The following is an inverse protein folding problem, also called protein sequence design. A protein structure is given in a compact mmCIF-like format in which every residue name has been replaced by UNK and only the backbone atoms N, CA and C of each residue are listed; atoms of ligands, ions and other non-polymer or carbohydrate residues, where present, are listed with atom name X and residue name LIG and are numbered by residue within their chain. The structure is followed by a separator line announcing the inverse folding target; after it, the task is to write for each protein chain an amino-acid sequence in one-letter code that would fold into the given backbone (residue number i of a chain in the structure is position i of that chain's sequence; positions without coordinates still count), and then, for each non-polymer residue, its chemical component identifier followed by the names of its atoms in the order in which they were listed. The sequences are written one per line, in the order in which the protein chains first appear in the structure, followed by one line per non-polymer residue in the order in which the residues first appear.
data_IF_768692442689
#
_entry.id   IF_768692442689
#
_cell.length_a   1.000
_cell.length_b   1.000
_cell.length_c   1.000
_cell.angle_alpha   90.00
_cell.angle_beta   90.00
_cell.angle_gamma   90.00
#
_symmetry.space_group_name_H-M   'P 1'
#
loop_
_entity.id
_entity.type
_entity.pdbx_description
1 polymer ?
#
# COMPACT_ATOMS: atom_id res chain seq x y z
N UNK A 1 5.92 -10.36 -3.78
CA UNK A 1 4.98 -10.38 -2.59
C UNK A 1 3.66 -11.11 -2.98
N UNK A 2 3.47 -11.74 -3.94
CA UNK A 2 2.70 -13.18 -4.32
C UNK A 2 3.15 -14.55 -3.81
N UNK A 3 1.93 -15.17 -3.61
CA UNK A 3 2.50 -16.38 -2.75
C UNK A 3 1.76 -17.63 -3.80
N UNK A 4 1.28 -17.26 -4.64
CA UNK A 4 0.71 -18.25 -5.94
C UNK A 4 1.65 -18.86 -6.71
N UNK A 5 2.67 -17.92 -6.67
CA UNK A 5 3.95 -18.59 -8.07
C UNK A 5 3.53 -17.90 -9.12
N UNK A 6 2.83 -17.20 -9.21
CA UNK A 6 2.43 -16.10 -10.58
C UNK A 6 3.56 -15.88 -11.22
N UNK A 7 4.92 -15.64 -10.62
CA UNK A 7 6.23 -14.87 -11.12
C UNK A 7 7.10 -15.97 -12.03
N UNK A 8 6.59 -17.05 -11.70
CA UNK A 8 7.74 -18.55 -11.65
C UNK A 8 7.15 -18.68 -13.37
N UNK A 9 8.35 -18.03 -14.06
CA UNK A 9 8.53 -18.85 -15.73
C UNK A 9 8.58 -20.35 -15.72
N UNK A 10 7.32 -21.31 -15.59
CA UNK A 10 7.43 -22.50 -15.90
C UNK A 10 7.50 -23.34 -16.34
N UNK A 11 7.34 -22.45 -17.96
CA UNK A 11 7.69 -23.45 -19.21
C UNK A 11 8.62 -22.37 -19.96
N UNK A 12 9.63 -21.44 -19.36
CA UNK A 12 10.69 -20.66 -19.75
C UNK A 12 10.04 -19.16 -20.07
N UNK A 13 10.57 -18.42 -20.83
CA UNK A 13 10.43 -17.25 -20.82
C UNK A 13 11.23 -15.91 -20.29
N UNK A 14 10.50 -14.90 -19.62
CA UNK A 14 11.31 -13.54 -19.36
C UNK A 14 10.75 -13.38 -17.65
N UNK A 15 11.71 -13.38 -17.47
CA UNK A 15 11.70 -12.98 -15.98
C UNK A 15 12.24 -11.74 -15.77
N UNK A 16 11.23 -10.76 -15.26
CA UNK A 16 11.73 -9.57 -15.26
C UNK A 16 11.97 -8.85 -13.41
N UNK A 17 13.06 -8.77 -13.08
CA UNK A 17 13.40 -8.55 -11.50
C UNK A 17 13.92 -6.84 -11.47
N UNK A 18 13.01 -6.52 -10.40
CA UNK A 18 12.98 -4.84 -10.00
C UNK A 18 13.86 -4.65 -8.86
N UNK A 19 14.42 -5.74 -8.61
CA UNK A 19 14.75 -5.83 -7.11
C UNK A 19 16.15 -4.58 -7.00
N UNK A 20 16.53 -3.59 -7.99
CA UNK A 20 17.48 -2.94 -8.58
C UNK A 20 17.20 -1.67 -8.62
N UNK A 21 15.74 -1.28 -9.05
CA UNK A 21 15.15 -0.08 -8.82
C UNK A 21 14.35 -0.35 -7.02
N UNK A 22 15.24 0.09 -5.90
CA UNK A 22 14.88 0.22 -5.04
C UNK A 22 15.49 2.09 -4.48
N UNK A 23 15.21 2.79 -5.21
CA UNK A 23 15.85 4.01 -4.85
C UNK A 23 14.51 4.97 -4.37
N UNK A 24 14.46 5.45 -2.77
CA UNK A 24 13.45 6.57 -2.49
C UNK A 24 14.02 7.70 -3.23
N UNK A 25 12.58 8.32 -3.78
CA UNK A 25 12.75 9.09 -5.11
C UNK A 25 12.86 10.78 -4.50
N UNK A 26 11.52 10.61 -3.57
CA UNK A 26 11.40 11.92 -2.80
C UNK A 26 10.39 11.59 -1.88
N UNK A 27 10.64 12.46 -0.56
CA UNK A 27 9.80 12.43 0.52
C UNK A 27 9.26 13.91 0.33
N UNK A 28 8.02 14.36 1.02
CA UNK A 28 6.91 15.65 1.23
C UNK A 28 6.83 15.59 2.82
N UNK A 29 7.25 15.74 3.66
CA UNK A 29 6.82 15.34 4.94
C UNK A 29 5.45 16.64 4.87
N UNK A 30 5.43 17.58 4.25
CA UNK A 30 4.52 18.64 4.57
C UNK A 30 3.40 18.37 3.99
N UNK A 31 3.37 17.77 2.75
CA UNK A 31 2.60 17.05 2.20
C UNK A 31 1.77 15.56 2.41
N UNK A 32 2.73 14.59 3.52
CA UNK A 32 2.52 13.20 3.67
C UNK A 32 2.61 12.80 2.24
N UNK A 33 3.40 12.65 1.85
CA UNK A 33 3.41 11.39 0.72
C UNK A 33 5.03 11.19 0.08
N UNK A 34 5.66 10.03 -0.40
CA UNK A 34 6.62 9.62 -1.01
C UNK A 34 6.47 9.23 -2.18
N UNK A 35 7.48 9.39 -2.86
CA UNK A 35 7.78 8.82 -4.40
C UNK A 35 9.13 7.54 -4.63
N UNK A 36 8.66 6.54 -4.36
CA UNK A 36 9.54 5.55 -4.12
C UNK A 36 9.85 4.38 -5.58
N UNK A 37 10.94 4.22 -5.92
CA UNK A 37 11.07 2.56 -7.27
C UNK A 37 10.48 1.38 -6.37
N UNK A 38 9.78 0.74 -7.61
CA UNK A 38 9.30 -0.60 -6.59
C UNK A 38 9.88 -1.50 -5.79
N UNK A 39 10.88 -1.79 -6.02
CA UNK A 39 12.02 -2.65 -5.26
C UNK A 39 12.29 -2.13 -4.29
N UNK A 40 11.77 -0.92 -3.46
CA UNK A 40 12.02 -0.23 -1.97
C UNK A 40 11.20 -1.07 -1.38
N UNK A 41 11.73 -1.41 0.00
CA UNK A 41 10.68 -2.24 0.82
C UNK A 41 9.96 -1.78 1.91
N UNK A 42 9.10 -2.13 2.17
CA UNK A 42 8.51 -1.05 3.30
C UNK A 42 9.50 -1.04 4.59
N UNK A 43 9.88 -2.01 4.97
CA UNK A 43 10.51 -1.55 6.26
C UNK A 43 12.17 -0.47 5.81
N UNK A 44 12.88 -0.40 4.30
CA UNK A 44 13.15 0.44 4.40
C UNK A 44 12.87 1.61 3.97
N UNK A 45 11.81 1.71 3.77
CA UNK A 45 10.98 3.36 3.94
C UNK A 45 10.54 3.47 4.95
N UNK A 46 10.41 2.81 6.22
CA UNK A 46 10.03 2.89 7.29
C UNK A 46 11.06 3.50 7.96
N UNK A 47 12.42 2.52 7.82
CA UNK A 47 13.05 3.24 8.34
C UNK A 47 13.92 4.60 7.84
N UNK A 48 13.82 4.87 6.67
CA UNK A 48 14.44 6.41 6.22
C UNK A 48 13.31 7.09 6.69
N UNK A 49 12.12 6.83 6.87
CA UNK A 49 11.06 7.67 7.53
C UNK A 49 11.44 8.07 9.20
N UNK A 50 12.19 7.14 9.56
CA UNK A 50 12.12 7.22 11.26
C UNK A 50 12.37 8.82 11.71
N UNK A 51 13.00 9.77 11.34
CA UNK A 51 12.94 10.86 11.65
C UNK A 51 12.02 12.33 11.26
N UNK A 52 11.38 11.54 10.39
CA UNK A 52 10.14 12.91 10.12
C UNK A 52 8.84 12.99 10.94
N UNK A 53 8.76 11.73 11.64
CA UNK A 53 7.14 11.38 12.39
C UNK A 53 6.49 10.81 11.37
N UNK A 54 6.66 10.51 10.44
CA UNK A 54 5.71 9.93 9.52
C UNK A 54 6.03 8.18 8.75
N UNK A 55 4.88 7.58 9.06
CA UNK A 55 5.24 6.07 8.84
C UNK A 55 3.90 6.10 7.75
N UNK A 56 4.68 4.75 6.57
CA UNK A 56 3.52 4.04 6.00
C UNK A 56 2.90 2.24 7.04
N UNK A 57 1.89 2.59 6.76
CA UNK A 57 0.99 2.40 7.52
C UNK A 57 1.02 0.45 7.10
N UNK A 58 0.96 0.29 5.44
CA UNK A 58 0.28 -1.34 4.96
C UNK A 58 1.40 -2.22 5.75
N UNK A 59 0.80 -3.21 6.23
CA UNK A 59 1.67 -4.11 6.52
C UNK A 59 1.09 -5.78 6.21
N UNK A 60 1.52 -6.21 5.40
CA UNK A 60 1.09 -7.33 4.85
C UNK A 60 1.80 -8.69 5.56
N UNK A 61 2.22 -8.02 6.72
CA UNK A 61 2.94 -9.71 7.62
C UNK A 61 4.88 -9.52 7.39
N UNK A 62 4.41 -9.27 5.91
CA UNK A 62 6.06 -9.68 5.73
C UNK A 62 7.12 -8.63 5.26
N UNK A 63 8.08 -8.07 4.98
CA UNK A 63 8.84 -7.48 4.32
C UNK A 63 9.09 -7.18 3.12
N UNK A 64 7.63 -7.20 2.39
CA UNK A 64 7.75 -6.78 0.96
C UNK A 64 8.17 -5.84 0.36
N UNK A 65 8.55 -5.71 -1.10
CA UNK A 65 8.85 -4.80 -2.10
C UNK A 65 7.62 -3.39 -2.14
N UNK A 66 7.88 -2.65 -2.45
CA UNK A 66 6.58 -1.62 -2.70
C UNK A 66 5.43 -2.20 -4.09
N UNK A 67 5.99 -2.23 -4.92
CA UNK A 67 6.15 -2.71 -6.02
C UNK A 67 5.39 -4.01 -6.12
N UNK A 68 5.19 -4.91 -5.35
CA UNK A 68 4.71 -6.48 -5.65
C UNK A 68 3.41 -5.98 -4.80
N UNK A 69 3.50 -4.87 -3.03
CA UNK A 69 2.39 -4.65 -2.70
C UNK A 69 1.34 -3.97 -3.47
N UNK A 70 1.65 -3.17 -4.36
CA UNK A 70 0.83 -2.43 -5.01
C UNK A 70 0.71 -2.98 -6.24
N UNK A 71 1.38 -4.13 -6.91
CA UNK A 71 0.63 -5.04 -7.76
C UNK A 71 -0.48 -6.08 -7.11
N UNK A 72 -0.02 -6.83 -6.13
CA UNK A 72 -1.24 -7.53 -4.99
C UNK A 72 -2.29 -6.87 -4.88
N UNK A 73 -2.33 -5.65 -4.96
CA UNK A 73 -2.87 -4.96 -3.84
C UNK A 73 -3.47 -5.25 -2.25
N UNK A 74 -1.67 -5.46 -1.60
CA UNK A 74 -1.58 -6.15 -0.45
C UNK A 74 -2.61 -5.03 0.86
N UNK A 75 -3.02 -5.72 1.81
CA UNK A 75 -3.33 -5.62 3.15
C UNK A 75 -2.63 -5.99 3.90
N UNK A 76 -3.05 -5.31 5.13
CA UNK A 76 -2.60 -5.93 6.84
C UNK A 76 -3.61 -5.81 7.52
N UNK A 77 -2.51 -5.79 8.83
CA UNK A 77 -3.46 -5.55 10.23
C UNK A 77 -4.02 -4.07 10.33
N UNK A 78 -2.97 -3.34 9.70
CA UNK A 78 -3.25 -2.25 10.22
C UNK A 78 -4.60 -1.46 8.61
N UNK A 79 -5.05 -2.47 8.22
CA UNK A 79 -5.83 -2.08 6.89
C UNK A 79 -7.42 -1.61 7.35
N UNK A 80 -7.60 -1.88 8.63
CA UNK A 80 -8.76 -1.63 9.33
C UNK A 80 -8.74 -0.05 9.62
N UNK A 81 -7.69 0.95 9.52
CA UNK A 81 -7.35 2.18 10.00
C UNK A 81 -7.56 2.74 8.74
N UNK A 82 -6.29 2.34 7.85
CA UNK A 82 -5.39 3.02 6.91
C UNK A 82 -6.33 2.30 5.18
N UNK A 83 -7.43 1.33 5.57
CA UNK A 83 -6.78 1.00 3.99
C UNK A 83 -6.38 -0.10 3.52
N UNK A 84 -6.39 -0.39 2.60
CA UNK A 84 -5.25 -1.63 1.69
C UNK A 84 -4.34 -0.62 0.55
N UNK A 85 -3.42 -1.18 -0.16
CA UNK A 85 -2.24 -0.50 -1.07
C UNK A 85 -3.41 0.71 -2.45
N UNK A 86 -4.49 0.14 -2.45
CA UNK A 86 -5.57 0.60 -3.37
C UNK A 86 -5.82 2.43 -2.87
N UNK A 87 -6.12 2.16 -1.40
CA UNK A 87 -6.33 3.72 -0.51
C UNK A 87 -5.38 4.39 -0.56
N UNK A 88 -3.99 3.66 -0.75
CA UNK A 88 -2.58 4.30 -0.13
C UNK A 88 -1.76 4.89 -1.21
N UNK A 89 -1.93 4.30 -2.62
CA UNK A 89 -1.27 4.47 -3.68
C UNK A 89 -2.00 5.46 -4.07
N UNK A 90 -1.07 6.87 -4.41
CA UNK A 90 -1.37 8.32 -5.08
C UNK A 90 -1.93 8.02 -6.69
N UNK A 91 -0.25 7.42 -7.19
CA UNK A 91 -0.12 7.54 -8.58
C UNK A 91 1.01 6.11 -8.48
N UNK A 92 1.27 5.80 -9.72
CA UNK A 92 2.00 5.14 -10.27
C UNK A 92 2.63 5.78 -11.83
N UNK A 93 3.75 5.26 -11.95
CA UNK A 93 4.47 4.92 -13.49
C UNK A 93 4.66 3.79 -13.85
N UNK A 94 3.47 3.35 -15.03
CA UNK A 94 4.12 2.38 -15.42
C UNK A 94 4.65 2.11 -16.71
N UNK A 95 5.24 0.85 -17.70
CA UNK A 95 5.70 0.56 -18.62
C UNK A 95 4.59 -0.37 -19.09
N UNK A 96 3.84 -0.13 -20.25
CA UNK A 96 2.86 -1.00 -21.00
C UNK A 96 3.30 -1.72 -21.65
N UNK A 97 2.43 -3.01 -22.13
CA UNK A 97 2.92 -3.75 -23.08
C UNK A 97 3.48 -3.41 -24.42
N UNK A 98 2.80 -2.09 -25.01
CA UNK A 98 3.42 -2.03 -26.04
C UNK A 98 5.06 -0.72 -25.89
N UNK A 99 5.27 -1.24 -24.53
CA UNK A 99 6.60 -0.10 -24.72
C UNK A 99 6.22 1.56 -23.83
N UNK A 100 4.87 2.01 -24.12
CA UNK A 100 4.57 3.19 -23.57
C UNK A 100 5.00 3.24 -22.21
N UNK A 101 5.39 4.16 -21.79
CA UNK A 101 5.78 4.63 -20.16
C UNK A 101 4.72 5.61 -19.99
N UNK A 102 3.59 5.26 -18.86
CA UNK A 102 2.35 5.79 -18.56
C UNK A 102 2.39 6.32 -17.12
N UNK A 103 1.74 7.75 -16.95
CA UNK A 103 1.71 8.59 -15.50
C UNK A 103 0.59 8.10 -15.12
N UNK A 104 -0.52 7.18 -14.41
CA UNK A 104 -1.77 7.09 -14.17
C UNK A 104 -2.69 8.06 -13.54
N UNK A 105 -1.76 9.15 -12.93
CA UNK A 105 -2.65 10.39 -12.32
C UNK A 105 -1.43 11.56 -12.06
N UNK A 106 -1.92 12.47 -11.39
CA UNK A 106 -0.77 13.73 -10.81
C UNK A 106 -1.11 13.61 -9.73
N UNK A 107 -0.58 14.89 -8.47
CA UNK A 107 -0.34 14.40 -6.96
C UNK A 107 -1.87 15.00 -6.10
N UNK A 108 -2.81 14.83 -7.21
CA UNK A 108 -3.95 15.50 -6.66
C UNK A 108 -4.51 14.50 -6.19
N UNK A 109 -4.90 14.85 -4.77
CA UNK A 109 -5.71 13.34 -3.88
C UNK A 109 -7.32 12.75 -4.66
N UNK A 110 -8.23 14.30 -5.51
CA UNK A 110 -9.18 14.30 -6.05
C UNK A 110 -8.87 14.34 -7.64
N UNK A 111 -10.09 13.58 -8.45
CA UNK A 111 -10.28 13.74 -9.65
C UNK A 111 -11.15 13.40 -9.64
N UNK A 112 -12.10 13.87 -10.71
CA UNK A 112 -13.43 13.86 -11.09
C UNK A 112 -13.27 13.46 -13.01
N UNK A 113 -12.20 13.59 -13.68
CA UNK A 113 -11.52 13.47 -14.55
C UNK A 113 -11.52 11.97 -14.82
N UNK A 114 -12.10 11.08 -16.03
CA UNK A 114 -12.03 9.66 -16.49
C UNK A 114 -11.77 8.58 -15.49
N UNK A 115 -11.39 7.73 -16.32
CA UNK A 115 -10.87 6.66 -15.51
C UNK A 115 -9.74 6.97 -14.47
N UNK A 116 -9.77 5.99 -13.13
CA UNK A 116 -9.04 5.69 -12.30
C UNK A 116 -7.87 4.59 -12.69
N UNK A 117 -7.00 5.13 -13.35
CA UNK A 117 -5.77 4.13 -14.24
C UNK A 117 -5.05 3.69 -12.87
N UNK A 118 -4.81 4.50 -11.82
CA UNK A 118 -4.26 4.22 -10.41
C UNK A 118 -4.63 2.92 -9.79
N UNK A 119 -6.11 2.71 -9.66
CA UNK A 119 -6.63 1.83 -8.93
C UNK A 119 -7.31 0.62 -10.31
N UNK A 120 -6.51 0.88 -11.31
CA UNK A 120 -7.12 -0.19 -12.09
C UNK A 120 -5.45 -1.02 -12.34
N UNK A 121 -4.34 -0.43 -12.11
CA UNK A 121 -3.35 -1.13 -11.91
C UNK A 121 -2.85 -1.57 -10.69
N UNK A 122 -3.24 -1.06 -9.31
CA UNK A 122 -3.15 -1.92 -8.19
C UNK A 122 -4.29 -3.07 -8.14
N UNK A 123 -3.51 -4.00 -7.83
CA UNK A 123 -4.26 -5.23 -7.96
C UNK A 123 -4.06 -5.98 -9.24
N UNK A 124 -3.74 -5.47 -10.37
CA UNK A 124 -3.55 -6.53 -11.57
C UNK A 124 -2.26 -7.72 -11.69
N UNK A 125 -1.19 -7.30 -10.93
CA UNK A 125 -0.25 -8.84 -10.45
C UNK A 125 0.79 -8.33 -11.83
N UNK A 126 0.96 -7.66 -12.94
CA UNK A 126 1.62 -7.22 -13.65
C UNK A 126 0.81 -7.69 -14.54
N UNK A 127 0.03 -8.23 -14.69
CA UNK A 127 -1.20 -8.32 -16.50
C UNK A 127 -1.23 -6.67 -17.31
N UNK A 128 -1.35 -5.80 -16.52
CA UNK A 128 -1.43 -4.71 -17.33
C UNK A 128 -0.52 -3.96 -17.83
N UNK A 129 0.78 -3.79 -17.15
CA UNK A 129 2.09 -3.15 -17.44
C UNK A 129 3.00 -3.14 -15.71
N UNK A 130 4.01 -3.25 -16.41
CA UNK A 130 5.34 -3.19 -15.01
C UNK A 130 5.08 -1.52 -14.29
N UNK A 131 5.23 -1.65 -12.94
CA UNK A 131 5.54 -0.47 -12.16
C UNK A 131 6.75 0.03 -11.85
N UNK A 132 7.10 1.29 -11.85
CA UNK A 132 8.67 1.64 -12.24
C UNK A 132 8.57 2.49 -10.91
N UNK A 133 7.68 3.34 -10.89
CA UNK A 133 7.45 3.88 -9.79
C UNK A 133 5.99 4.80 -9.01
N UNK A 134 6.22 4.57 -8.11
CA UNK A 134 4.73 4.48 -6.70
C UNK A 134 4.85 5.68 -5.96
N UNK A 135 3.98 6.69 -6.08
CA UNK A 135 3.59 7.91 -5.70
C UNK A 135 2.96 7.17 -4.38
N UNK A 136 2.82 7.06 -2.74
CA UNK A 136 2.35 7.15 -1.96
C UNK A 136 1.94 7.86 -0.72
N UNK A 137 0.95 7.47 -0.18
CA UNK A 137 0.56 8.75 1.25
C UNK A 137 0.87 8.03 2.54
N UNK A 138 2.05 9.19 3.10
CA UNK A 138 2.55 8.64 4.94
C UNK A 138 1.41 9.47 5.54
N UNK A 139 1.51 8.86 6.70
CA UNK A 139 1.25 9.27 7.83
C UNK A 139 1.71 9.47 9.40
N UNK A 140 0.81 10.31 10.13
CA UNK A 140 1.86 10.83 11.26
C UNK A 140 1.93 9.46 12.33
N UNK A 141 3.14 9.01 13.07
CA UNK A 141 3.33 8.06 13.60
C UNK A 141 2.56 8.77 15.27
N UNK A 142 1.15 7.52 15.50
CA UNK A 142 0.68 7.92 16.62
C UNK A 142 1.04 8.14 17.87
N UNK A 143 0.83 9.29 18.19
CA UNK A 143 1.58 9.87 19.69
C UNK A 143 1.29 8.81 20.78
N UNK A 144 -0.14 7.95 20.97
CA UNK A 144 0.27 7.15 21.82
C UNK A 144 -0.39 5.55 21.14
N UNK A 145 0.37 4.65 21.91
CA UNK A 145 -0.40 2.98 21.25
C UNK A 145 -0.80 2.39 22.68
N UNK A 146 -1.87 2.26 22.92
CA UNK A 146 -2.30 1.34 23.78
C UNK A 146 -3.01 -0.02 23.39
N UNK A 147 -2.34 -0.97 24.09
CA UNK A 147 -2.91 -2.53 23.95
C UNK A 147 -3.85 -3.33 24.72
N UNK A 148 -4.86 -3.93 24.80
CA UNK A 148 -5.13 -5.09 25.99
C UNK A 148 -5.74 -5.99 25.09
N UNK A 149 -5.77 -6.87 26.19
CA UNK A 149 -6.59 -8.31 26.32
C UNK A 149 -8.03 -8.55 26.57
N UNK A 150 -8.82 -9.19 26.11
CA UNK A 150 -10.15 -9.12 27.18
C UNK A 150 -10.56 -10.46 26.58
N UNK A 151 -11.15 -11.68 27.46
CA UNK A 151 -11.56 -12.92 27.42
C UNK A 151 -13.02 -12.36 27.54
N UNK A 152 -13.95 -13.05 26.39
CA UNK A 152 -15.28 -13.34 26.03
C UNK A 152 -15.87 -14.44 26.49
N UNK A 153 -17.06 -14.93 27.10
CA UNK A 153 -17.59 -15.82 27.32
C UNK A 153 -17.82 -17.09 26.45
N UNK A 154 -18.03 -16.23 25.16
CA UNK A 154 -18.64 -16.75 23.73
C UNK A 154 -18.18 -15.85 22.39
N UNK A 155 -18.13 -16.68 21.74
CA UNK A 155 -17.69 -15.62 20.33
C UNK A 155 -18.92 -14.44 20.02
N UNK A 156 -19.94 -15.13 20.24
CA UNK A 156 -21.06 -13.75 20.05
C UNK A 156 -20.64 -12.08 20.87
N UNK A 157 -20.11 -12.32 21.94
CA UNK A 157 -19.82 -11.29 22.94
C UNK A 157 -18.76 -10.54 22.34
N UNK A 158 -17.87 -11.79 21.89
CA UNK A 158 -16.60 -11.27 21.18
C UNK A 158 -17.14 -9.75 20.06
N UNK A 159 -17.74 -10.89 18.80
CA UNK A 159 -17.93 -10.30 17.69
C UNK A 159 -18.93 -8.84 18.22
N UNK A 160 -19.91 -8.69 18.97
CA UNK A 160 -21.00 -7.73 19.54
C UNK A 160 -19.85 -6.26 19.61
N UNK A 161 -18.90 -7.05 20.34
CA UNK A 161 -18.08 -5.69 21.34
C UNK A 161 -17.00 -5.24 20.25
N UNK A 162 -16.43 -6.07 19.16
CA UNK A 162 -15.96 -5.65 18.03
C UNK A 162 -16.66 -4.78 17.59
N UNK A 163 -18.16 -5.19 16.60
CA UNK A 163 -18.78 -4.63 16.31
C UNK A 163 -19.00 -3.03 16.24
N UNK A 164 -19.13 -3.06 17.71
CA UNK A 164 -19.38 -1.69 18.49
C UNK A 164 -18.31 -0.99 18.62
N UNK A 165 -17.06 -1.11 18.58
CA UNK A 165 -16.06 -0.40 18.82
C UNK A 165 -15.73 -0.04 17.59
N UNK A 166 -15.70 -0.92 16.32
CA UNK A 166 -15.59 -0.67 14.98
C UNK A 166 -16.55 0.44 14.23
N UNK A 167 -17.62 -0.01 14.20
CA UNK A 167 -18.09 0.16 13.71
C UNK A 167 -19.51 1.52 13.91
N UNK A 168 -19.81 1.44 15.37
CA UNK A 168 -20.67 2.58 15.82
C UNK A 168 -20.19 3.58 16.82
N UNK A 169 -18.72 3.20 17.37
CA UNK A 169 -18.18 4.33 17.82
C UNK A 169 -17.76 5.56 16.84
N UNK A 170 -17.53 5.36 15.54
CA UNK A 170 -17.68 7.03 14.50
C UNK A 170 -18.56 7.57 14.45
N UNK A 171 -20.13 7.33 15.16
CA UNK A 171 -21.23 8.19 14.88
C UNK A 171 -21.27 8.71 16.11
N UNK A 172 -20.88 8.84 17.56
CA UNK A 172 -20.69 9.39 18.46
C UNK A 172 -19.94 10.69 18.62
N UNK A 173 -19.30 10.84 17.61
CA UNK A 173 -18.57 12.16 17.83
C UNK A 173 -18.58 13.50 16.61
N UNK A 174 -20.28 13.82 17.25
CA UNK A 174 -20.66 15.24 16.71
C UNK A 174 -20.94 15.58 17.86
#
# INVERSE_FOLDING_TARGET
SSLEGHVNALYGGISIDLNNMNKILHVSPEDGYAVVQPGVTREQLNVYLRDTGLFFPIDPGANASLGGMASTNASGTNAVRYGTMKDNVISLKCVMPNGEIVKTSNRAKKSSAGYDLTRLIVGSEGTLGIITEITIKLYGIPEVIAGGRVTFPSIKDATEAVSYTHLRAHETLV
#
